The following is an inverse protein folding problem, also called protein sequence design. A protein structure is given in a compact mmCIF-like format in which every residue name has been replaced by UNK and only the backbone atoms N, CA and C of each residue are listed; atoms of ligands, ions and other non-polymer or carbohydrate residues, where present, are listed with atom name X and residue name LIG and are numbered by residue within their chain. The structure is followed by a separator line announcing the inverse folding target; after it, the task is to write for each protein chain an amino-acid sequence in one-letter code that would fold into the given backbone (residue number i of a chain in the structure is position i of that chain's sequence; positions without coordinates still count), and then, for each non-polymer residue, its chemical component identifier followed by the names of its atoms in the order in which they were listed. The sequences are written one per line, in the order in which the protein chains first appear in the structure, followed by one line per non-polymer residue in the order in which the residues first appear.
data_IF_883939368365
#
_entry.id   IF_883939368365
#
_cell.length_a   1.000
_cell.length_b   1.000
_cell.length_c   1.000
_cell.angle_alpha   90.00
_cell.angle_beta   90.00
_cell.angle_gamma   90.00
#
_symmetry.space_group_name_H-M   'P 1'
#
loop_
_entity.id
_entity.type
_entity.pdbx_description
1 polymer ?
#
# COMPACT_ATOMS: atom_id res chain seq x y z
N UNK A 1 13.55 -4.78 1.80
CA UNK A 1 14.68 -5.24 1.46
C UNK A 1 15.60 -4.63 2.39
N UNK A 2 17.10 -5.06 2.28
CA UNK A 2 18.40 -5.14 2.59
C UNK A 2 18.93 -3.95 2.43
N UNK A 3 19.31 -3.09 3.63
CA UNK A 3 20.76 -1.78 3.47
C UNK A 3 21.88 -2.41 2.56
N UNK A 4 21.94 -1.21 1.41
CA UNK A 4 23.12 -1.35 0.64
C UNK A 4 22.75 -2.07 -0.76
N UNK A 5 21.83 -3.02 -0.94
CA UNK A 5 21.12 -4.06 -1.70
C UNK A 5 20.50 -2.57 -3.08
N UNK A 6 20.90 -2.81 -4.80
CA UNK A 6 20.15 -2.34 -5.33
C UNK A 6 19.11 -2.71 -5.52
N UNK A 7 18.20 -1.92 -5.93
CA UNK A 7 16.68 -1.96 -6.22
C UNK A 7 16.66 -1.46 -7.68
N UNK A 8 15.66 -2.32 -8.82
CA UNK A 8 15.25 -1.64 -10.06
C UNK A 8 13.55 -1.03 -9.64
N UNK A 9 13.17 -0.23 -10.17
CA UNK A 9 11.99 0.63 -10.82
C UNK A 9 10.91 -0.74 -10.96
N UNK A 10 10.13 -1.00 -10.32
CA UNK A 10 9.11 -2.22 -10.00
C UNK A 10 9.64 -3.74 -9.84
N UNK A 11 10.72 -3.85 -9.24
CA UNK A 11 11.40 -4.62 -8.14
C UNK A 11 10.41 -5.06 -7.01
N UNK A 12 10.62 -5.97 -6.43
CA UNK A 12 9.56 -6.17 -5.34
C UNK A 12 10.84 -6.13 -4.03
N UNK A 13 9.70 -4.86 -3.36
CA UNK A 13 11.09 -4.20 -2.01
C UNK A 13 10.45 -4.23 -1.21
N UNK A 14 9.25 -4.64 -0.82
CA UNK A 14 8.44 -4.74 0.76
C UNK A 14 7.45 -5.33 0.57
N UNK A 15 6.69 -6.19 1.76
CA UNK A 15 5.37 -6.75 1.95
C UNK A 15 4.68 -6.24 3.19
N UNK A 16 3.59 -5.94 2.86
CA UNK A 16 2.32 -5.69 4.01
C UNK A 16 1.51 -6.70 3.93
N UNK A 17 0.87 -6.88 5.17
CA UNK A 17 0.59 -8.27 5.52
C UNK A 17 -0.46 -7.99 6.67
N UNK A 18 -2.06 -8.69 6.58
CA UNK A 18 -2.70 -8.40 7.86
C UNK A 18 -3.38 -10.06 7.94
N UNK A 19 -3.33 -10.31 9.18
CA UNK A 19 -3.73 -11.99 9.86
C UNK A 19 -2.86 -12.93 9.07
N UNK A 20 -1.82 -13.07 8.16
CA UNK A 20 -0.93 -14.08 7.79
C UNK A 20 -1.23 -14.10 6.06
N UNK A 21 -2.07 -12.56 5.49
CA UNK A 21 -2.06 -12.79 3.95
C UNK A 21 -0.81 -11.28 3.94
N UNK A 22 -0.76 -11.51 2.98
CA UNK A 22 0.29 -10.60 2.11
C UNK A 22 0.10 -10.23 0.90
N UNK A 23 0.21 -8.80 0.89
CA UNK A 23 0.09 -8.27 -0.26
C UNK A 23 1.46 -7.18 -0.71
N UNK A 24 2.58 -7.54 -1.83
CA UNK A 24 3.79 -7.00 -2.17
C UNK A 24 3.96 -5.43 -2.72
N UNK A 25 5.28 -5.12 -1.93
CA UNK A 25 5.42 -3.78 -2.39
C UNK A 25 6.28 -3.39 -3.52
N UNK A 26 6.23 -3.23 -4.69
CA UNK A 26 7.15 -2.25 -5.81
C UNK A 26 7.91 -1.57 -5.35
N UNK A 27 9.28 -1.34 -5.69
CA UNK A 27 10.05 0.08 -5.54
C UNK A 27 9.52 1.09 -6.50
N UNK A 28 9.36 1.89 -6.23
CA UNK A 28 8.79 3.29 -7.20
C UNK A 28 9.83 3.59 -7.65
N UNK A 29 11.19 3.65 -7.46
CA UNK A 29 12.08 4.29 -8.20
C UNK A 29 13.87 3.11 -8.16
N UNK A 30 14.12 3.64 -8.92
CA UNK A 30 15.53 2.56 -8.81
C UNK A 30 16.60 3.34 -8.10
N UNK A 31 17.45 2.36 -7.10
CA UNK A 31 18.28 3.04 -6.74
C UNK A 31 19.19 2.49 -5.58
N UNK A 32 20.50 2.73 -4.75
CA UNK A 32 20.77 1.50 -3.39
C UNK A 32 19.74 2.27 -2.15
N UNK A 33 19.36 0.88 -1.28
CA UNK A 33 18.37 1.45 -0.25
C UNK A 33 19.54 1.73 1.04
N UNK A 34 19.17 2.98 1.62
CA UNK A 34 19.81 3.60 2.74
C UNK A 34 20.05 3.41 3.82
N UNK A 35 18.56 3.27 3.90
CA UNK A 35 17.77 3.15 5.31
C UNK A 35 16.78 2.25 5.50
N UNK A 36 16.50 1.03 6.31
CA UNK A 36 14.95 0.44 6.51
C UNK A 36 14.50 1.28 7.88
N UNK A 37 13.53 1.56 8.19
CA UNK A 37 12.61 1.96 9.29
C UNK A 37 12.53 1.08 10.90
N UNK A 38 13.98 1.06 11.70
CA UNK A 38 13.44 0.71 12.73
C UNK A 38 12.69 0.52 13.62
N UNK A 39 11.52 1.32 13.73
CA UNK A 39 10.38 2.12 14.49
C UNK A 39 9.22 0.97 14.26
N UNK A 40 9.18 0.39 12.62
CA UNK A 40 8.62 -0.57 12.61
C UNK A 40 8.44 -1.82 13.16
N UNK A 41 9.61 -2.61 13.61
CA UNK A 41 9.79 -3.24 14.24
C UNK A 41 9.00 -3.56 15.72
N UNK A 42 9.07 -2.74 16.46
CA UNK A 42 8.65 -2.51 17.71
C UNK A 42 6.92 -1.96 17.46
N UNK A 43 6.63 -0.55 16.10
CA UNK A 43 5.91 -0.24 16.14
C UNK A 43 5.22 -0.52 15.12
N UNK A 44 4.69 -1.70 14.70
CA UNK A 44 4.11 -1.52 13.39
C UNK A 44 2.84 -0.63 12.22
N UNK A 45 1.75 -0.49 13.53
CA UNK A 45 1.25 0.51 13.61
C UNK A 45 1.38 1.58 13.34
N UNK A 46 2.34 2.55 12.87
CA UNK A 46 3.24 3.44 12.49
C UNK A 46 2.86 3.29 10.87
N UNK A 47 3.33 2.55 10.48
CA UNK A 47 2.78 2.20 8.73
C UNK A 47 1.08 3.12 8.26
N UNK A 48 0.32 2.55 9.28
CA UNK A 48 -1.25 2.85 9.37
C UNK A 48 -1.30 3.92 9.48
N UNK A 49 -1.08 4.37 10.56
CA UNK A 49 -1.17 5.93 11.52
C UNK A 49 -0.77 7.14 11.19
N UNK A 50 0.38 6.96 10.54
CA UNK A 50 1.32 7.77 10.37
C UNK A 50 2.28 7.63 9.10
N UNK A 51 1.41 7.09 8.24
CA UNK A 51 2.50 6.79 7.02
C UNK A 51 3.58 7.54 6.07
N UNK A 52 3.05 9.01 6.54
CA UNK A 52 4.28 9.79 5.72
C UNK A 52 5.49 10.65 6.39
N UNK A 53 4.84 10.20 7.69
CA UNK A 53 5.86 10.75 9.02
C UNK A 53 6.24 9.70 9.27
N UNK A 54 6.09 9.47 10.76
CA UNK A 54 6.88 7.98 10.97
C UNK A 54 6.89 6.84 10.94
N UNK A 55 5.77 6.37 10.08
CA UNK A 55 5.89 5.11 9.31
C UNK A 55 6.48 5.03 8.03
N UNK A 56 7.32 5.67 7.72
CA UNK A 56 8.02 5.48 6.74
C UNK A 56 9.06 3.79 6.28
N UNK A 57 8.73 3.44 4.93
CA UNK A 57 9.47 1.94 4.95
C UNK A 57 10.74 1.81 4.90
N UNK A 58 11.17 2.58 3.89
CA UNK A 58 12.83 2.23 4.06
C UNK A 58 13.42 3.73 2.60
N UNK A 59 14.39 4.11 2.91
CA UNK A 59 14.71 5.40 1.56
C UNK A 59 15.99 4.85 0.86
N UNK A 60 15.67 5.38 -0.57
CA UNK A 60 16.23 4.93 -1.49
C UNK A 60 17.35 5.86 -2.09
N UNK A 61 18.64 5.90 -2.14
CA UNK A 61 19.11 7.00 -2.82
C UNK A 61 19.56 6.62 -4.22
N UNK A 62 19.26 7.80 -4.87
CA UNK A 62 19.38 7.76 -6.44
C UNK A 62 20.15 8.52 -7.16
N UNK A 63 21.14 8.04 -8.11
CA UNK A 63 21.29 9.32 -8.83
C UNK A 63 20.30 9.74 -10.29
N UNK A 64 19.50 9.25 -10.32
CA UNK A 64 18.68 9.54 -11.58
C UNK A 64 17.11 9.93 -11.10
N UNK A 65 16.88 10.42 -10.43
CA UNK A 65 15.65 10.98 -9.95
C UNK A 65 14.52 11.74 -11.43
N UNK A 66 15.58 12.24 -12.01
CA UNK A 66 14.87 12.76 -13.16
C UNK A 66 13.72 11.63 -14.16
N UNK A 67 14.60 10.92 -14.15
CA UNK A 67 14.21 9.42 -14.93
C UNK A 67 13.01 8.47 -14.23
N UNK A 68 13.23 8.59 -12.93
CA UNK A 68 13.05 7.57 -12.23
C UNK A 68 11.50 8.56 -11.79
N UNK A 69 11.19 9.71 -11.53
CA UNK A 69 9.63 10.70 -11.56
C UNK A 69 9.01 10.80 -12.52
N UNK A 70 9.89 10.64 -13.43
CA UNK A 70 8.91 10.13 -15.18
C UNK A 70 7.92 9.18 -15.40
N UNK A 71 7.99 8.33 -14.90
CA UNK A 71 6.94 6.90 -14.64
C UNK A 71 5.79 6.90 -13.88
N UNK A 72 6.60 8.02 -12.49
CA UNK A 72 4.87 8.74 -11.77
C UNK A 72 3.99 9.43 -11.84
N UNK A 73 2.71 9.06 -11.14
CA UNK A 73 1.77 9.98 -10.98
C UNK A 73 2.26 10.77 -10.06
N UNK A 74 1.75 12.28 -10.15
CA UNK A 74 2.43 13.75 -9.56
C UNK A 74 1.32 14.43 -9.28
N UNK A 75 0.94 15.61 -8.46
CA UNK A 75 0.39 16.58 -8.40
C UNK A 75 -0.70 16.15 -8.55
N UNK A 76 -2.08 16.69 -9.40
CA UNK A 76 -3.10 16.54 -9.96
C UNK A 76 -3.89 15.49 -9.87
N UNK A 77 -2.85 14.85 -10.89
CA UNK A 77 -3.09 13.25 -11.19
C UNK A 77 -2.64 11.99 -9.91
N UNK A 78 -1.65 12.53 -9.35
CA UNK A 78 -1.59 11.53 -8.12
C UNK A 78 -2.80 11.52 -7.09
N UNK A 79 -3.65 12.65 -7.32
CA UNK A 79 -4.48 13.08 -6.05
C UNK A 79 -5.53 12.25 -6.68
N UNK A 80 -5.98 12.68 -8.37
CA UNK A 80 -7.16 12.30 -8.47
C UNK A 80 -7.25 10.87 -8.37
N UNK A 81 -5.99 10.34 -8.92
CA UNK A 81 -6.04 8.19 -8.46
C UNK A 81 -6.41 8.17 -7.78
N UNK A 82 -5.76 8.31 -6.30
CA UNK A 82 -6.04 8.08 -4.76
C UNK A 82 -7.95 8.33 -5.10
N UNK A 83 -8.23 9.23 -4.83
CA UNK A 83 -9.74 9.33 -4.96
C UNK A 83 -10.29 8.12 -5.68
N UNK A 84 -9.80 8.82 -6.68
CA UNK A 84 -11.10 7.20 -7.67
C UNK A 84 -10.59 6.08 -7.41
N UNK A 85 -9.35 5.84 -7.14
CA UNK A 85 -9.19 4.18 -6.04
C UNK A 85 -9.95 3.99 -5.22
N UNK A 86 -10.12 5.38 -4.12
CA UNK A 86 -11.00 5.19 -2.88
C UNK A 86 -12.58 4.78 -3.50
N UNK A 87 -12.69 5.38 -4.32
CA UNK A 87 -14.30 5.40 -4.34
C UNK A 87 -14.45 3.71 -5.43
N UNK A 88 -13.77 3.52 -6.34
CA UNK A 88 -13.89 2.24 -7.04
C UNK A 88 -13.83 1.11 -5.29
N UNK A 89 -12.60 1.09 -4.80
CA UNK A 89 -12.52 0.31 -3.70
C UNK A 89 -13.91 0.30 -2.65
N UNK A 90 -14.10 1.40 -2.17
CA UNK A 90 -15.20 1.46 -1.58
C UNK A 90 -16.68 0.73 -1.89
N UNK A 91 -16.94 1.20 -3.94
CA UNK A 91 -18.17 0.51 -3.90
C UNK A 91 -17.89 -0.67 -3.90
N UNK A 92 -16.64 -1.60 -4.53
CA UNK A 92 -16.34 -2.92 -4.07
C UNK A 92 -16.56 -3.96 -2.57
N UNK A 93 -16.06 -2.68 -1.65
CA UNK A 93 -16.53 -3.38 -0.32
C UNK A 93 -17.82 -3.50 -0.21
N UNK A 94 -18.42 -2.37 -0.68
CA UNK A 94 -20.37 -2.29 -0.59
C UNK A 94 -20.86 -3.71 -1.49
N UNK A 95 -20.08 -3.98 -1.97
CA UNK A 95 -21.01 -5.21 -2.41
C UNK A 95 -20.66 -6.45 -2.29
N UNK A 96 -19.50 -6.31 -1.76
CA UNK A 96 -19.11 -7.65 -0.75
C UNK A 96 -19.27 -7.31 0.97
N UNK A 97 -20.20 -6.48 1.31
CA UNK A 97 -20.79 -6.60 3.04
C UNK A 97 -22.10 -6.90 2.98
N UNK A 98 -23.01 -7.69 1.61
CA UNK A 98 -24.03 -8.25 2.17
C UNK A 98 -25.19 -7.45 1.92
N UNK A 99 -26.25 -7.70 1.95
CA UNK A 99 -27.08 -7.13 2.80
C UNK A 99 -27.38 -6.37 3.91
N UNK A 100 -26.91 -4.95 3.69
CA UNK A 100 -27.56 -3.95 4.72
C UNK A 100 -28.87 -3.87 4.82
N UNK A 101 -29.17 -3.84 6.37
CA UNK A 101 -30.43 -2.96 6.97
C UNK A 101 -30.35 -1.69 6.80
N UNK A 102 -31.26 -1.03 6.68
CA UNK A 102 -31.68 0.57 6.47
C UNK A 102 -31.36 1.19 7.97
N UNK A 103 -30.88 0.45 8.85
CA UNK A 103 -30.60 0.91 10.28
C UNK A 103 -28.91 1.76 10.36
N UNK A 104 -28.70 1.71 9.24
CA UNK A 104 -27.10 1.80 9.13
C UNK A 104 -25.96 1.27 10.53
N UNK A 105 -25.71 0.17 10.15
CA UNK A 105 -24.60 -0.62 11.08
C UNK A 105 -23.62 -0.25 11.73
N UNK A 106 -23.30 -0.90 12.42
CA UNK A 106 -21.57 -0.01 12.86
C UNK A 106 -20.52 -0.14 11.63
N UNK A 107 -19.76 0.96 11.76
CA UNK A 107 -18.20 0.55 11.05
C UNK A 107 -17.51 -0.44 11.28
N UNK A 108 -17.50 -1.54 11.39
CA UNK A 108 -16.37 -2.47 11.66
C UNK A 108 -14.86 -2.12 11.60
N UNK A 109 -14.27 -2.12 12.43
CA UNK A 109 -12.72 -1.97 11.99
C UNK A 109 -11.96 -2.89 11.61
N UNK A 110 -11.18 -3.03 10.49
CA UNK A 110 -10.52 -3.70 9.76
C UNK A 110 -11.41 -4.93 9.15
N UNK A 111 -12.14 -4.43 8.53
CA UNK A 111 -13.24 -4.96 7.19
C UNK A 111 -12.48 -5.96 6.29
N UNK A 112 -11.20 -5.68 5.96
CA UNK A 112 -10.37 -6.77 5.54
C UNK A 112 -10.19 -8.25 6.05
N UNK A 113 -10.29 -7.81 7.66
CA UNK A 113 -10.42 -9.60 8.07
C UNK A 113 -11.20 -10.43 8.22
N UNK A 114 -12.65 -9.77 7.58
CA UNK A 114 -13.62 -10.16 6.54
C UNK A 114 -13.89 -10.85 5.35
N UNK A 115 -12.94 -10.08 4.09
CA UNK A 115 -12.41 -11.10 3.66
C UNK A 115 -12.02 -12.38 3.01
N UNK A 116 -12.65 -13.66 2.30
CA UNK A 116 -12.22 -14.80 2.26
C UNK A 116 -10.72 -14.26 1.13
N UNK A 117 -10.21 -15.16 1.39
CA UNK A 117 -8.93 -15.36 0.38
C UNK A 117 -9.13 -14.96 -1.00
N UNK A 118 -10.23 -15.69 -1.97
CA UNK A 118 -10.20 -15.06 -3.22
C UNK A 118 -10.93 -13.34 -3.25
N UNK A 119 -11.81 -12.83 -2.24
CA UNK A 119 -11.68 -11.58 -2.39
C UNK A 119 -10.35 -10.45 -1.94
N UNK A 120 -9.75 -10.94 -0.92
CA UNK A 120 -8.61 -10.83 -0.78
C UNK A 120 -7.73 -10.41 -1.66
N UNK A 121 -7.31 -11.31 -2.71
CA UNK A 121 -6.50 -11.19 -4.02
C UNK A 121 -6.84 -10.89 -5.23
N UNK A 122 -8.09 -10.91 -5.08
CA UNK A 122 -9.06 -9.85 -6.00
C UNK A 122 -8.38 -8.39 -6.02
N UNK A 123 -8.88 -7.98 -4.56
CA UNK A 123 -8.55 -6.69 -4.13
C UNK A 123 -7.11 -5.97 -4.35
N UNK A 124 -6.02 -7.17 -3.54
CA UNK A 124 -4.70 -6.68 -3.77
C UNK A 124 -3.92 -6.84 -5.22
N UNK A 125 -4.35 -7.55 -5.91
CA UNK A 125 -4.17 -7.25 -7.74
C UNK A 125 -4.65 -5.79 -8.45
N UNK A 126 -5.80 -5.85 -7.65
CA UNK A 126 -6.61 -4.60 -8.52
C UNK A 126 -5.91 -3.12 -8.45
N UNK A 127 -5.57 -3.09 -6.88
CA UNK A 127 -5.34 -1.81 -6.25
C UNK A 127 -3.99 -1.76 -5.70
N UNK A 128 -2.92 -3.12 -5.60
CA UNK A 128 -1.47 -2.98 -5.38
C UNK A 128 -0.64 -3.20 -6.27
N UNK A 129 -1.59 -3.80 -7.82
CA UNK A 129 -0.74 -4.27 -8.87
C UNK A 129 0.28 -5.37 -8.65
N UNK A 130 -0.58 -6.59 -7.53
CA UNK A 130 0.30 -7.74 -7.29
C UNK A 130 -0.11 -8.80 -7.98
#
# INVERSE_FOLDING_TARGET
PEVGSWLRQGDRAASVGLDGRDAELVAPVEGEVVQTNPLLESEPGLATSDPYGRGWLFKVRSSELGRNFANLLSGSLAHRFVEDSRERLQLQLMALSGTVLADGGEPSPDFARHLSDDEWHQISREFLLT
#
